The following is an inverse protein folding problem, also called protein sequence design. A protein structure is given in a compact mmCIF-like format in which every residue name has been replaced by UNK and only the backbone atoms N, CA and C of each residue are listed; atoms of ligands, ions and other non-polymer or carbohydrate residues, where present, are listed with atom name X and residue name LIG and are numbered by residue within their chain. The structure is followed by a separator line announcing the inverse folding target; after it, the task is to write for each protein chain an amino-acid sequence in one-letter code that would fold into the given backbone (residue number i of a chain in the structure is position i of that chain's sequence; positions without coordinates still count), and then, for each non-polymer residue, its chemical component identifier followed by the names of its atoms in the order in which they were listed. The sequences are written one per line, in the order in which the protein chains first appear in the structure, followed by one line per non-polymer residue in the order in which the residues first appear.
data_IF_879442656587
#
_entry.id   IF_879442656587
#
_cell.length_a   1.000
_cell.length_b   1.000
_cell.length_c   1.000
_cell.angle_alpha   90.00
_cell.angle_beta   90.00
_cell.angle_gamma   90.00
#
_symmetry.space_group_name_H-M   'P 1'
#
loop_
_entity.id
_entity.type
_entity.pdbx_description
1 polymer ?
#
# COMPACT_ATOMS: atom_id res chain seq x y z
N UNK A 1 0.19 -20.64 -27.73
CA UNK A 1 -0.24 -21.21 -26.62
C UNK A 1 0.00 -20.06 -25.67
N UNK A 2 -0.90 -19.11 -25.55
CA UNK A 2 -0.59 -17.81 -24.12
C UNK A 2 -0.50 -19.22 -22.94
N UNK A 3 0.80 -18.90 -22.08
CA UNK A 3 0.66 -19.45 -20.73
C UNK A 3 -0.40 -18.75 -20.33
N UNK A 4 -1.73 -18.87 -19.91
CA UNK A 4 -2.12 -18.04 -18.79
C UNK A 4 -1.50 -18.46 -17.69
N UNK A 5 -0.95 -17.12 -17.02
CA UNK A 5 -0.66 -17.36 -15.75
C UNK A 5 -1.85 -17.38 -14.81
N UNK A 6 -2.06 -17.50 -13.97
CA UNK A 6 -2.53 -17.63 -12.19
C UNK A 6 -3.23 -16.77 -11.89
N UNK A 7 -4.66 -16.45 -11.96
CA UNK A 7 -4.97 -15.02 -11.55
C UNK A 7 -5.00 -14.55 -10.62
N UNK A 8 -4.67 -13.54 -9.94
CA UNK A 8 -4.27 -12.72 -8.72
C UNK A 8 -5.63 -12.71 -7.66
N UNK A 9 -5.11 -13.08 -6.90
CA UNK A 9 -6.94 -12.92 -5.77
C UNK A 9 -6.12 -12.20 -4.68
N UNK A 10 -5.24 -12.49 -4.22
CA UNK A 10 -4.90 -12.28 -2.85
C UNK A 10 -3.82 -10.82 -2.42
N UNK A 11 -4.34 -9.98 -1.95
CA UNK A 11 -3.87 -8.96 -0.98
C UNK A 11 -3.42 -8.94 0.29
N UNK A 12 -1.58 -8.68 0.56
CA UNK A 12 -1.03 -8.69 1.41
C UNK A 12 -0.70 -7.33 2.37
N UNK A 13 -1.32 -6.59 3.28
CA UNK A 13 -1.24 -5.58 3.89
C UNK A 13 -0.70 -5.38 5.16
N UNK A 14 0.85 -5.46 4.80
CA UNK A 14 1.94 -4.98 5.84
C UNK A 14 1.26 -3.90 6.83
N UNK A 15 0.83 -4.24 8.09
CA UNK A 15 0.41 -3.12 8.82
C UNK A 15 1.25 -3.04 10.59
N UNK A 16 2.03 -3.85 10.71
CA UNK A 16 3.03 -3.91 12.36
C UNK A 16 3.67 -2.99 12.25
N UNK A 17 3.93 -1.64 11.80
CA UNK A 17 4.76 -0.50 11.82
C UNK A 17 4.33 0.21 13.22
N UNK A 18 5.36 0.73 14.00
CA UNK A 18 4.97 1.35 15.40
C UNK A 18 4.67 2.68 15.11
N UNK A 19 4.30 3.26 14.13
CA UNK A 19 4.35 4.67 13.80
C UNK A 19 4.35 5.72 14.67
N UNK A 20 5.99 5.82 15.09
CA UNK A 20 6.18 6.64 15.62
C UNK A 20 6.40 8.35 15.14
N UNK A 21 6.57 8.49 13.87
CA UNK A 21 6.18 10.11 13.64
C UNK A 21 5.22 10.66 13.68
N UNK A 22 3.97 10.14 14.49
CA UNK A 22 2.94 10.79 14.87
C UNK A 22 2.37 10.35 16.19
N UNK A 23 3.72 10.02 16.95
CA UNK A 23 3.11 10.58 18.60
C UNK A 23 3.44 12.03 19.53
N UNK A 24 2.49 11.84 19.88
CA UNK A 24 1.37 10.83 20.93
C UNK A 24 0.43 11.01 20.61
N UNK A 25 0.01 11.16 19.46
CA UNK A 25 -1.40 10.36 18.80
C UNK A 25 -1.53 8.72 18.68
N UNK A 26 -0.08 8.15 17.61
CA UNK A 26 -0.26 6.80 17.55
C UNK A 26 0.07 5.85 19.01
N UNK A 27 0.42 6.98 20.01
CA UNK A 27 0.47 5.81 21.19
C UNK A 27 -0.75 5.04 21.74
N UNK A 28 -1.76 4.80 21.28
CA UNK A 28 -2.51 4.01 21.40
C UNK A 28 -3.60 3.64 20.63
N UNK A 29 -3.63 4.44 19.71
CA UNK A 29 -3.68 4.43 18.41
C UNK A 29 -2.84 3.84 16.94
N UNK A 30 -3.53 2.81 16.29
CA UNK A 30 -2.55 2.44 15.48
C UNK A 30 -2.44 3.76 13.94
N UNK A 31 -0.97 3.51 13.58
CA UNK A 31 -1.27 5.07 12.21
C UNK A 31 -1.99 4.26 10.94
N UNK A 32 -2.12 3.64 10.57
CA UNK A 32 -3.54 2.93 10.00
C UNK A 32 -5.11 3.50 10.30
N UNK A 33 -4.76 3.58 11.41
CA UNK A 33 -6.49 3.81 11.88
C UNK A 33 -6.92 5.91 12.52
N UNK A 34 -5.98 6.33 11.82
CA UNK A 34 -5.58 7.76 11.82
C UNK A 34 -6.72 7.86 10.57
N UNK A 35 -7.78 9.25 10.85
CA UNK A 35 -9.17 9.15 10.13
C UNK A 35 -8.37 10.15 8.85
N UNK A 36 -8.77 9.92 7.92
CA UNK A 36 -8.71 10.87 6.41
C UNK A 36 -10.04 11.07 6.22
N UNK A 37 -10.56 12.50 6.60
CA UNK A 37 -12.03 12.92 6.71
C UNK A 37 -12.85 12.06 7.73
N UNK A 38 -13.34 10.78 7.40
CA UNK A 38 -14.16 10.59 8.20
C UNK A 38 -14.39 9.04 8.36
N UNK A 39 -13.06 8.40 7.30
CA UNK A 39 -12.84 6.85 6.97
C UNK A 39 -11.10 6.67 7.31
N UNK A 40 -10.79 5.78 8.41
CA UNK A 40 -9.64 5.18 8.64
C UNK A 40 -8.54 5.21 7.12
N UNK A 41 -7.29 5.51 6.47
CA UNK A 41 -6.43 5.81 6.31
C UNK A 41 -6.75 4.22 5.63
N UNK A 42 -6.34 2.89 6.60
CA UNK A 42 -6.35 1.22 5.67
C UNK A 42 -7.31 1.36 4.96
N UNK A 43 -8.60 1.85 5.29
CA UNK A 43 -9.81 1.33 5.19
C UNK A 43 -9.38 1.68 2.90
N UNK A 44 -8.90 3.02 2.50
CA UNK A 44 -8.90 3.24 1.44
C UNK A 44 -7.79 2.38 0.98
N UNK A 45 -7.26 1.49 1.17
CA UNK A 45 -5.91 0.82 0.81
C UNK A 45 -6.93 -0.46 0.60
N UNK A 46 -7.42 -1.02 1.75
CA UNK A 46 -8.59 -2.37 1.35
C UNK A 46 -9.70 -1.93 0.16
N UNK A 47 -10.15 -0.93 -0.15
CA UNK A 47 -11.00 -0.39 -1.05
C UNK A 47 -10.41 -0.38 -2.62
N UNK A 48 -9.30 0.08 -2.43
CA UNK A 48 -8.56 -0.23 -3.70
C UNK A 48 -8.28 -1.52 -4.18
N UNK A 49 -7.49 -2.44 -2.97
CA UNK A 49 -7.72 -3.81 -3.08
C UNK A 49 -8.87 -4.69 -4.10
N UNK A 50 -9.65 -4.25 -3.12
CA UNK A 50 -10.77 -4.35 -3.85
C UNK A 50 -11.72 -4.34 -5.09
N UNK A 51 -11.27 -3.12 -5.29
CA UNK A 51 -11.76 -2.41 -6.71
C UNK A 51 -10.28 -2.90 -8.01
N UNK A 52 -9.66 -3.39 -7.43
CA UNK A 52 -9.02 -4.14 -8.61
C UNK A 52 -8.93 -5.73 -8.72
N UNK A 53 -10.16 -6.35 -7.79
CA UNK A 53 -10.88 -7.66 -7.57
C UNK A 53 -10.19 -8.64 -6.96
N UNK A 54 -9.14 -8.08 -5.83
CA UNK A 54 -8.78 -9.09 -5.03
C UNK A 54 -9.54 -9.04 -3.49
N UNK A 55 -10.12 -9.78 -3.38
CA UNK A 55 -11.30 -9.84 -2.09
C UNK A 55 -10.94 -10.63 -0.82
N UNK A 56 -9.77 -11.55 -1.35
CA UNK A 56 -9.00 -12.36 0.18
C UNK A 56 -8.06 -11.29 0.22
N UNK A 57 -7.66 -10.60 1.56
CA UNK A 57 -7.29 -9.64 2.10
C UNK A 57 -6.33 -10.46 3.42
N UNK A 58 -4.79 -9.99 3.75
CA UNK A 58 -4.43 -10.60 4.79
C UNK A 58 -3.32 -9.98 4.73
N UNK A 59 -4.11 -8.54 6.37
CA UNK A 59 -3.21 -7.68 7.17
C UNK A 59 -1.87 -8.63 8.07
N UNK A 60 -0.80 -8.28 7.67
CA UNK A 60 0.22 -8.70 8.64
C UNK A 60 0.30 -7.60 9.74
N UNK A 61 0.10 -7.94 10.65
CA UNK A 61 -0.25 -7.17 12.06
C UNK A 61 1.13 -7.68 13.31
N UNK A 62 0.70 -6.00 14.08
CA UNK A 62 1.70 -7.05 15.79
C UNK A 62 0.96 -6.29 16.90
N UNK A 63 1.77 -6.00 17.63
CA UNK A 63 0.54 -5.77 18.53
C UNK A 63 0.51 -4.48 18.99
N UNK A 64 -0.70 -4.23 19.68
CA UNK A 64 -1.58 -2.86 19.74
C UNK A 64 -2.09 -2.67 18.29
N UNK A 65 -2.12 -3.47 17.51
CA UNK A 65 -3.13 -3.74 16.23
C UNK A 65 -4.71 -3.73 16.01
N UNK A 66 -4.85 -4.26 17.74
CA UNK A 66 -6.33 -4.88 17.71
C UNK A 66 -7.38 -3.85 16.71
N UNK A 67 -7.18 -2.73 17.04
CA UNK A 67 -8.59 -1.72 16.14
C UNK A 67 -8.39 -1.89 14.67
N UNK A 68 -7.35 -2.75 13.98
CA UNK A 68 -7.33 -3.03 12.66
C UNK A 68 -8.54 -4.16 12.63
N UNK A 69 -8.01 -4.75 13.45
CA UNK A 69 -9.38 -5.85 13.04
C UNK A 69 -10.73 -5.51 13.65
N UNK A 70 -10.63 -4.97 14.33
CA UNK A 70 -12.13 -4.79 14.99
C UNK A 70 -12.92 -3.88 13.85
N UNK A 71 -12.26 -3.14 13.44
CA UNK A 71 -12.43 -2.00 12.35
C UNK A 71 -13.48 -2.78 10.75
N UNK A 72 -12.63 -3.76 10.91
CA UNK A 72 -13.20 -4.98 9.35
C UNK A 72 -13.96 -5.50 10.15
N UNK A 73 -14.10 -5.82 11.06
CA UNK A 73 -15.31 -7.02 12.32
C UNK A 73 -16.79 -6.71 11.83
N UNK A 74 -17.60 -7.26 12.13
CA UNK A 74 -19.28 -6.80 12.63
C UNK A 74 -18.76 -6.38 14.12
N UNK A 75 -19.51 -5.02 14.42
CA UNK A 75 -20.07 -4.10 15.80
C UNK A 75 -21.63 -4.61 15.78
N UNK A 76 -21.62 -5.50 15.91
CA UNK A 76 -23.07 -6.46 16.69
C UNK A 76 -23.97 -5.28 17.49
N UNK A 77 -23.39 -4.71 18.55
CA UNK A 77 -23.96 -3.39 19.00
C UNK A 77 -24.27 -2.51 18.88
N UNK A 78 -23.15 -1.85 17.96
CA UNK A 78 -23.59 -0.79 17.16
C UNK A 78 -24.99 -0.87 16.24
N UNK A 79 -24.68 -1.97 15.30
CA UNK A 79 -25.59 -2.31 14.47
C UNK A 79 -26.67 -2.34 14.72
N UNK A 80 -26.76 -2.86 16.04
CA UNK A 80 -28.32 -3.46 16.38
C UNK A 80 -29.24 -1.89 17.19
N UNK A 81 -28.03 -0.92 17.72
CA UNK A 81 -28.86 0.33 17.84
C UNK A 81 -29.02 1.17 17.08
N UNK A 82 -28.20 1.37 16.07
CA UNK A 82 -28.40 2.12 15.06
C UNK A 82 -29.77 1.48 14.18
N UNK A 83 -30.11 -0.26 13.93
CA UNK A 83 -31.00 -0.59 13.77
C UNK A 83 -32.74 0.05 14.67
N UNK A 84 -32.41 -0.14 15.75
CA UNK A 84 -33.36 0.47 16.74
C UNK A 84 -33.55 1.55 16.95
N UNK A 85 -32.87 2.53 16.51
CA UNK A 85 -33.18 4.12 15.82
C UNK A 85 -33.67 4.19 14.62
N UNK A 86 -33.74 3.19 13.53
CA UNK A 86 -34.03 3.47 12.28
C UNK A 86 -33.35 4.74 11.30
N UNK A 87 -31.69 4.20 11.85
CA UNK A 87 -30.84 5.16 11.17
C UNK A 87 -29.82 4.16 10.23
N UNK A 88 -30.67 3.95 9.35
CA UNK A 88 -30.40 3.24 7.80
C UNK A 88 -28.72 3.89 6.91
N UNK A 89 -28.93 4.82 7.15
CA UNK A 89 -27.42 6.02 6.58
C UNK A 89 -26.66 5.39 7.38
N UNK A 90 -26.27 5.59 9.00
CA UNK A 90 -25.44 5.16 9.46
C UNK A 90 -25.13 3.72 9.87
N UNK A 91 -26.13 3.03 10.06
CA UNK A 91 -26.11 1.48 9.90
C UNK A 91 -25.34 1.18 8.25
N UNK A 92 -25.51 1.22 7.13
CA UNK A 92 -25.18 0.81 6.06
C UNK A 92 -23.39 1.45 6.33
N UNK A 93 -22.97 2.37 6.80
CA UNK A 93 -21.44 2.84 6.60
C UNK A 93 -20.78 2.28 7.87
N UNK A 94 -21.66 1.31 8.77
CA UNK A 94 -21.20 0.30 9.59
C UNK A 94 -20.51 -0.57 9.00
N UNK A 95 -22.00 -1.01 8.11
CA UNK A 95 -21.59 -2.22 7.43
C UNK A 95 -20.33 -2.57 6.44
N UNK A 96 -20.49 -1.10 5.73
CA UNK A 96 -19.67 -1.12 4.20
C UNK A 96 -18.46 -2.11 5.02
N UNK A 97 -17.80 -1.34 6.10
CA UNK A 97 -16.16 -1.90 6.18
C UNK A 97 -15.81 -3.39 6.67
N UNK A 98 -16.70 -4.02 7.18
CA UNK A 98 -17.08 -5.31 7.93
C UNK A 98 -17.57 -6.45 6.53
N UNK A 99 -18.54 -5.99 5.12
CA UNK A 99 -18.68 -6.56 4.41
C UNK A 99 -17.52 -6.41 3.25
N UNK A 100 -16.60 -5.57 3.02
CA UNK A 100 -15.41 -4.90 1.97
C UNK A 100 -15.24 -6.24 1.68
N UNK A 101 -14.51 -7.24 2.22
CA UNK A 101 -13.52 -8.46 1.66
C UNK A 101 -13.38 -8.96 2.86
N UNK A 102 -12.84 -10.21 2.14
CA UNK A 102 -12.85 -11.74 2.90
C UNK A 102 -10.74 -11.04 4.24
N UNK A 103 -11.62 -10.83 5.59
CA UNK A 103 -10.01 -10.04 5.68
C UNK A 103 -9.64 -11.35 6.67
N UNK A 104 -8.07 -11.82 6.75
CA UNK A 104 -7.47 -12.58 7.02
C UNK A 104 -6.53 -11.72 8.09
N UNK A 105 -5.79 -12.16 9.52
CA UNK A 105 -4.48 -11.87 9.72
C UNK A 105 -3.95 -12.63 10.41
N UNK A 106 -2.49 -11.97 9.84
CA UNK A 106 -1.11 -13.00 10.73
C UNK A 106 -0.28 -11.89 11.72
N UNK A 107 -0.08 -12.41 12.82
CA UNK A 107 1.26 -11.36 13.37
C UNK A 107 2.48 -11.77 12.82
N UNK A 108 3.23 -10.45 13.11
CA UNK A 108 5.00 -10.46 12.52
C UNK A 108 5.53 -10.91 13.41
N UNK A 109 4.92 -11.01 14.96
CA UNK A 109 5.95 -11.35 15.95
C UNK A 109 6.82 -10.02 15.52
N UNK A 110 8.09 -10.43 16.16
CA UNK A 110 9.29 -9.36 15.90
C UNK A 110 9.03 -8.77 14.12
N UNK A 111 8.72 -7.30 14.68
CA UNK A 111 9.29 -6.94 13.62
C UNK A 111 10.55 -6.57 12.76
N UNK A 112 10.96 -7.34 12.03
CA UNK A 112 12.49 -7.51 11.29
C UNK A 112 12.09 -6.70 9.53
N UNK A 113 11.51 -5.91 9.81
CA UNK A 113 11.46 -5.48 8.48
C UNK A 113 10.15 -5.21 7.50
N UNK A 114 10.12 -4.61 6.06
CA UNK A 114 8.92 -4.88 5.31
C UNK A 114 9.14 -6.69 4.98
N UNK A 115 10.28 -6.98 4.41
CA UNK A 115 10.68 -8.17 3.40
C UNK A 115 9.92 -9.29 4.48
N UNK A 116 10.40 -8.79 5.83
CA UNK A 116 9.77 -9.77 6.78
C UNK A 116 8.31 -10.33 6.69
N UNK A 117 7.40 -9.08 7.40
CA UNK A 117 6.20 -9.09 7.41
C UNK A 117 5.36 -9.78 5.62
N UNK A 118 6.10 -9.52 4.59
CA UNK A 118 5.63 -9.83 3.43
C UNK A 118 5.94 -11.54 3.63
N UNK A 119 7.54 -12.03 3.98
CA UNK A 119 7.20 -13.04 4.25
C UNK A 119 6.23 -14.33 5.42
N UNK A 120 5.62 -13.22 6.56
CA UNK A 120 4.96 -13.83 6.89
C UNK A 120 3.27 -14.48 5.95
N UNK A 121 3.16 -13.82 5.34
CA UNK A 121 2.12 -14.06 4.31
C UNK A 121 2.46 -15.46 3.85
N UNK A 122 3.50 -15.92 3.60
CA UNK A 122 3.71 -17.19 2.61
C UNK A 122 3.01 -18.20 2.76
N UNK A 123 1.99 -18.70 4.15
CA UNK A 123 1.81 -19.85 4.38
C UNK A 123 -0.12 -19.35 3.83
N UNK A 124 -0.27 -18.27 3.78
CA UNK A 124 -1.82 -18.14 3.02
C UNK A 124 -1.64 -18.13 1.78
N UNK A 125 -0.94 -17.22 1.26
CA UNK A 125 -0.77 -16.91 -0.32
C UNK A 125 -0.39 -18.16 -0.65
N UNK A 126 0.64 -19.11 -0.48
CA UNK A 126 1.41 -20.60 -0.99
C UNK A 126 2.31 -20.14 -2.14
N UNK A 127 1.71 -21.16 -3.29
CA UNK A 127 2.20 -20.38 -4.95
C UNK A 127 1.77 -19.80 -5.70
N UNK A 128 0.91 -19.17 -5.29
CA UNK A 128 0.05 -17.47 -6.32
C UNK A 128 1.12 -16.24 -6.37
N UNK A 129 0.85 -15.75 -7.02
CA UNK A 129 1.06 -14.42 -7.37
C UNK A 129 0.05 -13.45 -6.50
N UNK A 130 0.56 -12.48 -5.74
CA UNK A 130 -0.12 -11.96 -5.18
C UNK A 130 0.02 -10.22 -5.27
N UNK A 131 -0.43 -9.35 -4.32
CA UNK A 131 -0.39 -8.15 -4.57
C UNK A 131 -0.02 -7.82 -2.73
N UNK A 132 0.87 -6.63 -2.85
CA UNK A 132 1.27 -6.21 -1.48
C UNK A 132 1.27 -4.35 -1.63
N UNK A 133 0.55 -4.42 -0.51
CA UNK A 133 -0.09 -2.91 -0.10
C UNK A 133 0.20 -1.92 0.56
N UNK A 134 1.06 -1.06 1.01
CA UNK A 134 1.44 -0.74 2.38
C UNK A 134 0.78 0.13 2.75
N UNK A 135 -0.12 -0.24 4.01
CA UNK A 135 -1.35 0.40 4.88
C UNK A 135 -0.95 1.86 4.77
N UNK A 136 0.25 2.61 5.15
CA UNK A 136 0.11 3.63 5.06
C UNK A 136 0.58 5.10 3.48
N UNK A 137 0.25 4.17 2.59
CA UNK A 137 0.77 4.86 1.62
C UNK A 137 -0.89 4.62 0.81
N UNK A 138 -1.49 5.79 0.15
CA UNK A 138 -2.83 6.18 -0.67
C UNK A 138 -2.38 6.45 -1.94
N UNK A 139 -3.21 5.80 -2.80
CA UNK A 139 -3.53 5.95 -3.94
C UNK A 139 -4.66 6.55 -4.05
N UNK A 140 -5.00 7.74 -4.77
CA UNK A 140 -6.16 8.14 -5.19
C UNK A 140 -7.47 7.73 -6.18
N UNK A 141 -8.39 7.11 -5.19
CA UNK A 141 -9.24 6.28 -5.83
C UNK A 141 -9.38 6.77 -7.52
N UNK A 142 -9.80 7.98 -7.85
CA UNK A 142 -9.75 8.71 -9.37
C UNK A 142 -8.52 8.00 -10.00
N UNK A 143 -7.04 7.69 -9.70
CA UNK A 143 -5.88 6.91 -10.51
C UNK A 143 -5.76 5.25 -10.08
N UNK A 144 -6.64 4.65 -11.08
CA UNK A 144 -6.23 2.97 -10.83
C UNK A 144 -5.02 2.76 -10.79
N UNK A 145 -4.29 2.33 -10.00
CA UNK A 145 -2.68 1.86 -10.40
C UNK A 145 -2.73 0.19 -10.08
N UNK A 146 -2.75 -0.25 -9.13
CA UNK A 146 -3.18 -1.65 -8.67
C UNK A 146 -3.65 -2.63 -10.02
N UNK A 147 -4.83 -2.09 -10.62
CA UNK A 147 -4.77 -3.04 -11.59
C UNK A 147 -4.26 -2.58 -12.90
N UNK A 148 -3.76 -1.75 -13.15
CA UNK A 148 -2.21 -1.51 -13.99
C UNK A 148 -1.66 -2.32 -13.65
N UNK A 149 -1.12 -2.16 -12.54
CA UNK A 149 0.22 -3.26 -12.29
C UNK A 149 -0.47 -4.84 -12.37
N UNK A 150 -1.74 -5.15 -12.20
CA UNK A 150 -1.78 -6.55 -12.00
C UNK A 150 -2.19 -6.72 -13.64
N UNK A 151 -2.63 -5.75 -14.43
CA UNK A 151 -2.13 -6.43 -15.96
C UNK A 151 -1.62 -6.57 -16.69
N UNK A 152 -0.43 -5.79 -15.76
CA UNK A 152 0.98 -5.62 -16.50
C UNK A 152 1.38 -7.31 -16.47
N UNK A 153 1.73 -7.39 -14.92
CA UNK A 153 1.69 -8.87 -14.52
C UNK A 153 1.34 -10.06 -15.37
N UNK A 154 -0.37 -10.14 -15.41
CA UNK A 154 -0.45 -11.31 -16.15
C UNK A 154 -0.28 -10.99 -17.67
N UNK A 155 0.44 -10.21 -18.15
CA UNK A 155 1.13 -10.37 -19.85
C UNK A 155 2.41 -10.91 -19.68
N UNK A 156 3.11 -10.06 -18.70
CA UNK A 156 4.32 -10.27 -19.09
C UNK A 156 5.15 -11.39 -17.70
N UNK A 157 4.33 -11.49 -16.77
CA UNK A 157 4.72 -12.69 -15.53
C UNK A 157 5.70 -11.67 -14.94
N UNK A 158 6.51 -13.23 -14.04
CA UNK A 158 6.89 -12.30 -12.56
C UNK A 158 6.54 -11.04 -11.92
N UNK A 159 7.22 -10.03 -11.44
CA UNK A 159 6.97 -9.16 -10.25
C UNK A 159 6.88 -7.85 -11.28
N UNK A 160 6.00 -7.15 -10.47
CA UNK A 160 5.27 -5.37 -10.97
C UNK A 160 5.72 -5.13 -9.63
N UNK A 161 6.53 -3.52 -9.92
CA UNK A 161 6.94 -2.42 -8.85
C UNK A 161 6.30 -1.24 -9.02
N UNK A 162 5.17 -0.67 -8.20
CA UNK A 162 5.24 0.93 -9.27
C UNK A 162 6.27 1.92 -8.58
N UNK A 163 6.27 2.76 -9.47
CA UNK A 163 7.13 3.64 -9.54
C UNK A 163 6.73 4.72 -9.63
N UNK A 164 7.50 5.87 -9.32
CA UNK A 164 7.03 7.31 -9.05
C UNK A 164 8.27 8.18 -9.26
N UNK A 165 8.20 9.41 -10.26
CA UNK A 165 9.42 9.71 -10.41
C UNK A 165 9.61 11.13 -9.12
N UNK A 166 10.60 11.03 -8.47
CA UNK A 166 10.78 12.08 -7.67
C UNK A 166 11.85 13.18 -8.02
N UNK A 167 11.98 14.04 -6.98
CA UNK A 167 13.56 15.18 -7.25
C UNK A 167 14.12 14.35 -6.82
N UNK A 168 15.60 14.65 -7.33
CA UNK A 168 16.57 14.03 -6.77
C UNK A 168 16.92 14.00 -5.37
N UNK A 169 16.89 15.19 -4.96
CA UNK A 169 17.26 15.39 -3.05
C UNK A 169 16.07 14.38 -2.30
N UNK A 170 14.98 13.59 -3.08
CA UNK A 170 13.91 13.10 -2.00
C UNK A 170 14.34 11.57 -2.49
N UNK A 171 15.17 11.08 -3.56
CA UNK A 171 15.19 9.40 -3.79
C UNK A 171 15.55 8.28 -2.22
N UNK A 172 16.88 9.67 -1.49
CA UNK A 172 17.18 8.89 -0.51
C UNK A 172 15.64 8.46 0.80
N UNK A 173 14.69 8.68 0.51
CA UNK A 173 13.86 8.39 1.11
C UNK A 173 13.39 6.97 0.69
N UNK A 174 13.40 6.41 -0.48
CA UNK A 174 12.54 5.80 -1.16
C UNK A 174 14.04 4.70 -1.55
N UNK A 175 13.08 3.32 -1.64
CA UNK A 175 14.37 2.41 -2.67
C UNK A 175 14.16 2.83 -3.85
N UNK A 176 14.93 2.96 -4.40
CA UNK A 176 15.45 3.32 -6.20
C UNK A 176 15.67 2.36 -6.99
N UNK A 177 15.08 1.93 -8.33
CA UNK A 177 15.09 1.32 -9.52
C UNK A 177 15.92 2.44 -10.62
N UNK A 178 16.82 1.34 -11.12
CA UNK A 178 17.33 0.89 -12.22
C UNK A 178 16.55 0.84 -13.40
N UNK A 179 16.30 1.56 -14.30
CA UNK A 179 15.26 1.07 -15.52
C UNK A 179 16.07 1.26 -17.09
N UNK A 180 15.43 0.15 -18.05
CA UNK A 180 15.06 0.26 -19.10
C UNK A 180 13.74 0.43 -19.92
N UNK A 181 13.73 1.34 -20.79
CA UNK A 181 12.66 1.40 -21.30
C UNK A 181 11.75 0.33 -22.09
N UNK A 182 10.42 0.64 -22.27
CA UNK A 182 9.86 -0.57 -22.34
C UNK A 182 9.12 -0.22 -23.91
N UNK A 183 8.40 -1.30 -24.45
CA UNK A 183 7.28 -0.61 -25.83
C UNK A 183 6.36 -0.24 -25.22
N UNK A 184 5.74 -0.47 -24.07
CA UNK A 184 4.54 0.31 -23.05
C UNK A 184 5.18 1.74 -22.39
N UNK A 185 4.24 2.78 -22.68
CA UNK A 185 5.40 3.49 -22.39
C UNK A 185 5.31 4.45 -20.99
N UNK A 186 4.09 3.63 -20.09
CA UNK A 186 4.22 3.65 -18.20
C UNK A 186 4.96 2.22 -18.21
N UNK A 187 5.33 1.58 -18.95
CA UNK A 187 5.82 0.25 -18.43
C UNK A 187 7.57 -0.08 -18.26
N UNK A 188 8.07 -0.16 -17.51
CA UNK A 188 9.64 0.22 -17.45
C UNK A 188 10.16 -1.58 -17.24
N UNK A 189 11.46 -1.90 -17.80
CA UNK A 189 12.25 -3.00 -16.94
C UNK A 189 12.78 -2.90 -16.47
N UNK A 190 12.76 -3.52 -14.82
CA UNK A 190 14.16 -2.93 -14.19
C UNK A 190 14.98 -4.48 -13.87
N UNK A 191 16.20 -3.32 -14.07
CA UNK A 191 17.15 -4.67 -14.18
C UNK A 191 18.30 -4.64 -12.64
N UNK A 192 18.09 -3.41 -11.83
CA UNK A 192 18.69 -3.34 -10.84
C UNK A 192 17.85 -2.47 -9.49
N UNK A 193 18.22 -2.75 -8.19
CA UNK A 193 17.30 -1.91 -7.24
C UNK A 193 18.30 -1.78 -6.07
N UNK A 194 18.36 -0.49 -5.14
CA UNK A 194 18.81 0.09 -4.02
C UNK A 194 18.27 0.77 -2.97
N UNK A 195 18.23 -0.02 -2.03
CA UNK A 195 17.28 0.53 -0.83
C UNK A 195 17.88 2.05 -0.40
N UNK A 196 16.89 3.15 -0.81
CA UNK A 196 16.96 3.91 -0.14
C UNK A 196 19.06 4.93 -0.36
N UNK A 197 19.36 4.75 -1.49
CA UNK A 197 20.62 5.01 -1.39
C UNK A 197 21.16 6.78 -1.39
N UNK A 198 22.03 7.32 -1.57
CA UNK A 198 22.45 8.64 -1.14
C UNK A 198 22.00 9.29 -2.85
N UNK A 199 21.71 10.69 -2.82
CA UNK A 199 21.59 10.73 -3.97
C UNK A 199 22.69 11.23 -5.08
N UNK A 200 24.02 10.83 -4.58
CA UNK A 200 24.96 10.34 -5.88
C UNK A 200 25.08 9.15 -6.25
N UNK A 201 24.44 8.15 -5.31
CA UNK A 201 24.58 6.66 -5.64
C UNK A 201 23.93 5.87 -6.29
N UNK A 202 22.37 6.85 -6.33
CA UNK A 202 21.19 6.68 -7.26
C UNK A 202 21.17 6.29 -8.70
N UNK A 203 20.82 5.23 -8.86
CA UNK A 203 20.90 4.60 -10.10
C UNK A 203 19.67 6.04 -11.41
N UNK A 204 18.95 6.27 -10.41
CA UNK A 204 17.68 7.19 -11.08
C UNK A 204 17.16 7.62 -10.30
N UNK A 205 15.88 8.40 -11.07
CA UNK A 205 14.98 9.31 -9.85
C UNK A 205 13.89 8.35 -9.42
N UNK A 206 13.41 6.97 -10.40
CA UNK A 206 12.44 6.35 -9.77
C UNK A 206 12.67 5.64 -8.47
N UNK A 207 11.45 6.09 -7.45
CA UNK A 207 11.67 5.95 -6.46
C UNK A 207 10.33 4.74 -6.25
N UNK A 208 10.52 3.49 -5.80
CA UNK A 208 9.75 2.52 -5.32
C UNK A 208 8.38 2.88 -4.34
N UNK A 209 7.29 3.18 -4.75
CA UNK A 209 6.22 3.25 -3.90
C UNK A 209 5.36 2.19 -3.38
N UNK A 210 4.48 2.21 -2.52
CA UNK A 210 3.89 1.11 -1.49
C UNK A 210 2.94 0.26 -2.17
N UNK A 211 3.42 -0.13 -3.51
CA UNK A 211 2.32 -0.81 -4.07
C UNK A 211 3.58 -1.92 -4.99
N UNK A 212 2.99 -3.52 -5.06
CA UNK A 212 3.47 -4.68 -5.76
C UNK A 212 3.04 -5.55 -6.26
N UNK A 213 3.13 -6.02 -7.25
CA UNK A 213 2.26 -7.25 -7.60
C UNK A 213 3.72 -8.20 -7.86
N UNK A 214 3.79 -9.72 -6.61
CA UNK A 214 4.97 -10.32 -6.38
C UNK A 214 4.27 -11.83 -6.77
N UNK A 215 5.61 -12.23 -7.80
CA UNK A 215 6.22 -13.57 -7.87
C UNK A 215 6.16 -14.44 -6.69
N UNK A 216 5.49 -15.77 -6.37
CA UNK A 216 5.60 -16.55 -4.92
C UNK A 216 7.19 -16.77 -4.84
N UNK A 217 8.16 -16.51 -5.92
CA UNK A 217 9.18 -16.87 -5.56
C UNK A 217 10.39 -16.02 -4.99
N UNK A 218 9.55 -14.79 -4.46
CA UNK A 218 9.90 -13.73 -3.59
C UNK A 218 10.19 -14.19 -2.31
N UNK A 219 8.82 -15.66 -2.05
CA UNK A 219 9.34 -16.27 -0.28
C UNK A 219 10.47 -16.92 -0.21
N UNK A 220 11.03 -17.50 -1.27
CA UNK A 220 12.16 -18.26 -1.59
C UNK A 220 13.51 -17.49 -1.02
N UNK A 221 14.09 -16.31 -1.85
CA UNK A 221 14.24 -15.33 -1.78
C UNK A 221 14.42 -14.66 0.12
N UNK A 222 13.63 -14.53 0.27
CA UNK A 222 13.03 -13.95 1.79
C UNK A 222 13.55 -14.61 2.78
N UNK A 223 13.52 -15.93 2.47
CA UNK A 223 13.80 -16.84 3.49
C UNK A 223 15.75 -16.49 3.98
N UNK A 224 16.49 -16.11 2.60
CA UNK A 224 17.78 -15.73 2.62
C UNK A 224 18.47 -14.88 2.55
N UNK A 225 17.35 -14.24 2.88
CA UNK A 225 17.96 -12.44 2.52
C UNK A 225 18.58 -12.28 4.17
N UNK A 226 19.53 -11.57 4.54
CA UNK A 226 20.15 -11.21 5.23
C UNK A 226 19.54 -10.02 5.23
N UNK A 227 19.54 -9.36 6.81
CA UNK A 227 19.23 -8.07 7.27
C UNK A 227 20.42 -6.73 6.65
N UNK A 228 19.71 -5.91 6.07
CA UNK A 228 20.66 -5.26 5.13
C UNK A 228 20.17 -4.01 6.27
N UNK A 229 20.19 -2.45 5.47
CA UNK A 229 19.51 -1.21 5.80
C UNK A 229 19.35 -1.08 6.92
N UNK A 230 19.57 -0.65 8.22
CA UNK A 230 19.37 -0.66 9.83
C UNK A 230 18.74 -1.70 10.47
N UNK A 231 19.15 -3.11 9.80
CA UNK A 231 19.15 -4.25 10.23
C UNK A 231 18.02 -5.15 10.22
N UNK A 232 17.37 -4.18 9.26
CA UNK A 232 16.05 -4.79 8.75
C UNK A 232 16.28 -5.97 7.36
N UNK A 233 15.52 -7.17 7.49
CA UNK A 233 15.42 -7.45 5.77
C UNK A 233 14.45 -6.90 4.92
N UNK A 234 14.79 -6.21 4.14
CA UNK A 234 14.79 -5.28 3.04
C UNK A 234 13.79 -6.04 1.95
N UNK A 235 12.74 -5.92 1.80
CA UNK A 235 11.93 -6.32 0.59
C UNK A 235 13.13 -6.09 -0.61
N UNK A 236 13.16 -4.34 -1.10
CA UNK A 236 13.53 -4.29 -1.99
C UNK A 236 15.05 -5.11 -2.62
N UNK A 237 15.73 -5.49 -1.40
CA UNK A 237 17.09 -6.03 -1.57
C UNK A 237 16.46 -7.88 -2.39
N UNK A 238 15.13 -8.18 -2.07
CA UNK A 238 14.61 -9.23 -2.14
C UNK A 238 14.40 -9.68 -3.51
N UNK A 239 13.45 -8.18 -3.92
CA UNK A 239 13.45 -7.48 -5.69
C UNK A 239 14.54 -7.67 -6.38
N UNK A 240 15.48 -7.40 -5.63
CA UNK A 240 16.85 -6.89 -6.59
C UNK A 240 17.66 -8.23 -6.74
N UNK A 241 17.65 -9.25 -5.91
CA UNK A 241 17.86 -10.98 -6.45
C UNK A 241 17.12 -11.37 -7.80
N UNK A 242 15.87 -11.14 -7.33
CA UNK A 242 14.57 -11.65 -8.50
C UNK A 242 15.18 -10.80 -10.02
N UNK A 243 15.81 -9.35 -9.77
CA UNK A 243 16.38 -9.28 -11.15
C UNK A 243 17.69 -9.49 -11.74
N UNK A 244 18.64 -10.17 -10.91
CA UNK A 244 19.34 -10.80 -11.47
C UNK A 244 19.32 -12.21 -12.23
N UNK A 245 18.43 -12.82 -11.44
CA UNK A 245 17.95 -14.50 -12.35
C UNK A 245 16.79 -14.55 -12.68
N UNK A 246 16.17 -14.03 -14.15
CA UNK A 246 14.78 -14.37 -14.24
C UNK A 246 14.13 -15.80 -14.70
N UNK A 247 15.08 -16.80 -14.78
CA UNK A 247 14.52 -18.27 -14.48
C UNK A 247 13.97 -18.69 -13.17
N UNK A 248 14.27 -18.09 -12.22
CA UNK A 248 13.47 -17.61 -10.79
C UNK A 248 12.66 -16.89 -10.56
N UNK A 249 11.35 -16.53 -10.57
CA UNK A 249 10.39 -16.10 -10.41
C UNK A 249 9.57 -14.72 -11.54
N UNK A 250 10.75 -15.27 -13.14
CA UNK A 250 10.29 -14.44 -14.39
C UNK A 250 11.11 -12.96 -14.06
N UNK A 251 10.87 -11.85 -15.10
CA UNK A 251 11.16 -10.57 -15.08
C UNK A 251 10.87 -9.76 -14.25
N UNK A 252 11.66 -8.80 -13.54
CA UNK A 252 10.86 -7.52 -12.62
C UNK A 252 10.56 -6.23 -13.50
N UNK A 253 8.99 -5.88 -13.79
CA UNK A 253 8.96 -4.88 -14.11
C UNK A 253 8.53 -3.62 -13.43
N UNK A 254 8.35 -2.59 -13.92
CA UNK A 254 7.51 -1.06 -13.21
C UNK A 254 6.64 -0.48 -13.67
N UNK A 255 5.80 -0.64 -13.33
CA UNK A 255 4.94 0.81 -14.09
C UNK A 255 5.15 2.14 -13.00
N UNK A 256 5.33 2.97 -13.92
CA UNK A 256 5.81 4.70 -13.85
C UNK A 256 3.91 4.91 -13.45
N UNK A 257 4.11 5.42 -12.64
CA UNK A 257 2.85 6.19 -11.80
C UNK A 257 3.30 8.05 -12.02
N UNK A 258 1.94 8.82 -12.71
CA UNK A 258 2.17 9.74 -12.52
C UNK A 258 1.30 10.60 -11.98
N UNK A 259 -0.11 9.75 -11.27
CA UNK A 259 -1.15 10.00 -10.49
C UNK A 259 -1.01 10.67 -8.72
N UNK A 260 -2.03 10.61 -7.81
CA UNK A 260 -2.01 11.59 -6.76
C UNK A 260 -1.71 10.12 -6.01
N UNK A 261 -0.78 10.70 -5.42
CA UNK A 261 -0.74 9.41 -4.09
C UNK A 261 -0.53 10.52 -2.65
N UNK A 262 -0.35 9.61 -1.75
CA UNK A 262 -0.27 10.30 -0.59
C UNK A 262 0.44 9.49 0.67
N UNK A 263 1.83 9.86 0.84
CA UNK A 263 2.13 9.38 2.11
C UNK A 263 1.90 9.41 3.43
N UNK A 264 0.75 8.94 4.22
CA UNK A 264 -0.25 8.96 5.26
C UNK A 264 0.57 8.87 6.73
N UNK A 265 2.19 8.03 6.46
CA UNK A 265 3.53 8.01 7.12
C UNK A 265 3.88 9.18 7.37
N UNK A 266 4.12 10.36 6.98
CA UNK A 266 5.02 11.63 6.89
C UNK A 266 3.66 12.72 7.08
N UNK A 267 3.78 13.45 7.98
CA UNK A 267 2.50 14.47 8.44
C UNK A 267 2.03 15.52 8.03
N UNK A 268 3.44 15.90 7.14
CA UNK A 268 2.64 16.85 5.86
C UNK A 268 1.71 16.57 4.50
N UNK A 269 2.05 15.47 4.22
CA UNK A 269 1.76 14.68 3.24
C UNK A 269 -0.03 14.42 3.49
N UNK A 270 -0.10 13.55 5.21
CA UNK A 270 -1.13 13.22 5.69
C UNK A 270 -2.13 14.24 6.02
N UNK A 271 -1.83 16.03 6.29
CA UNK A 271 -2.30 16.94 6.24
C UNK A 271 -3.02 17.19 4.63
N UNK A 272 -2.32 17.18 3.67
CA UNK A 272 -2.18 17.26 2.41
C UNK A 272 -3.90 16.36 1.50
N UNK A 273 -3.51 15.29 2.02
CA UNK A 273 -4.54 13.90 1.68
C UNK A 273 -5.88 14.23 2.26
N UNK A 274 -5.98 14.89 3.79
CA UNK A 274 -6.84 15.13 4.20
C UNK A 274 -7.73 16.75 3.63
N UNK A 275 -7.37 17.27 3.17
CA UNK A 275 -7.53 18.63 2.90
C UNK A 275 -8.40 17.94 0.94
N UNK A 276 -7.18 17.61 0.55
CA UNK A 276 -7.82 17.06 -1.04
C UNK A 276 -8.62 16.33 -0.87
N UNK A 277 -8.91 15.33 -0.34
CA UNK A 277 -9.79 14.17 -0.33
C UNK A 277 -11.33 14.84 0.54
N UNK A 278 -11.05 15.83 1.38
CA UNK A 278 -12.38 16.46 1.84
C UNK A 278 -13.40 17.50 0.78
N UNK A 279 -12.32 17.86 0.01
CA UNK A 279 -12.84 19.03 -1.15
C UNK A 279 -13.52 18.53 -2.33
N UNK A 280 -12.88 17.18 -2.48
CA UNK A 280 -13.75 16.26 -3.53
C UNK A 280 -14.73 15.56 -2.76
N UNK A 281 -15.39 15.73 -1.61
CA UNK A 281 -16.43 14.59 -1.17
C UNK A 281 -17.18 15.82 -1.54
N UNK A 282 -18.84 15.60 -1.85
CA UNK A 282 -20.07 15.48 -2.08
C UNK A 282 -20.63 16.81 -1.61
N UNK A 283 -20.85 15.57 -0.57
CA UNK A 283 -21.18 16.64 1.74
C UNK A 283 -20.48 17.69 1.77
N UNK A 284 -18.95 17.61 1.73
CA UNK A 284 -18.49 18.55 2.74
C UNK A 284 -17.33 19.55 1.79
N UNK A 285 -17.37 18.84 0.45
CA UNK A 285 -16.23 19.55 -0.63
C UNK A 285 -16.89 20.99 -1.13
N UNK A 286 -17.88 21.38 -1.05
CA UNK A 286 -18.77 22.87 -1.88
C UNK A 286 -18.06 23.69 -0.90
N UNK A 287 -18.47 23.58 0.46
CA UNK A 287 -18.48 24.42 1.75
C UNK A 287 -17.16 24.52 2.25
N UNK A 288 -16.49 23.32 2.37
CA UNK A 288 -14.89 23.28 3.01
C UNK A 288 -14.22 24.02 2.21
N UNK A 289 -14.38 23.89 0.49
CA UNK A 289 -13.84 24.59 -0.35
C UNK A 289 -13.54 26.30 -0.30
N UNK A 290 -14.76 26.70 0.16
CA UNK A 290 -15.48 27.76 0.16
C UNK A 290 -14.67 28.68 1.21
N UNK A 291 -14.64 27.95 2.63
CA UNK A 291 -13.90 28.44 4.00
C UNK A 291 -12.53 28.38 3.58
N UNK A 292 -11.83 27.63 2.63
CA UNK A 292 -10.33 27.14 2.83
C UNK A 292 -9.83 28.35 1.56
N UNK A 293 -10.72 28.79 0.93
CA UNK A 293 -10.52 29.81 0.23
C UNK A 293 -10.22 31.52 0.82
N UNK A 294 -10.99 31.81 1.94
CA UNK A 294 -11.05 32.88 2.87
C UNK A 294 -10.58 32.35 3.73
N UNK A 295 -10.12 31.82 4.42
CA UNK A 295 -8.89 31.34 5.32
C UNK A 295 -7.30 31.53 4.87
N UNK A 296 -7.17 31.14 3.51
CA UNK A 296 -5.74 31.31 2.96
C UNK A 296 -5.45 32.96 2.22
N UNK A 297 -6.96 33.69 2.16
CA UNK A 297 -6.91 34.78 1.75
C UNK A 297 -6.60 35.68 2.48
N UNK A 298 -7.68 35.62 4.18
CA UNK A 298 -7.63 36.63 4.84
C UNK A 298 -6.66 36.59 6.64
N UNK A 299 -6.31 35.04 6.38
CA UNK A 299 -5.36 34.44 7.81
C UNK A 299 -3.90 34.44 7.34
N UNK A 300 -3.80 33.44 6.11
CA UNK A 300 -2.29 33.75 5.46
C UNK A 300 -1.60 34.99 4.73
#
# INVERSE_FOLDING_TARGET
MTQSHPRISKAVIPAAGLGTRFLPATKATPKEMLPVVDKPAIQYVVEEAVSAGLDDVLMVTGRNKRPLEDHFDRNYELESALGKKGDAARLAKVQESSDLATMHYVRQGDPKGLGHAVLCAAPHVGNEPFAVLLGDDLIDPRDPLLKRMIDVQERHGGSVVALMEVAPEQIHLYGCAAVDPTAEGDVVKIHDLVEKPSAADAPSNYAIIGRYVLDPHVFDILRRTEPGRGGEIQLTDALQQLTQDEKIGGPVHGVVFDGRRYDTGDRGDYLRAIVRLACEREDLGPDFRSWLRSYVTEEM
#
